data_IF_695767039091
#
_entry.id   IF_695767039091
#
_cell.length_a   1.000
_cell.length_b   1.000
_cell.length_c   1.000
_cell.angle_alpha   90.00
_cell.angle_beta   90.00
_cell.angle_gamma   90.00
#
_symmetry.space_group_name_H-M   'P 1'
#
loop_
_entity.id
_entity.type
_entity.pdbx_description
1 polymer ?
#
# COMPACT_ATOMS: atom_id res chain seq x y z
N UNK A 1 1.54 -9.71 -2.40
CA UNK A 1 1.22 -10.31 -3.50
C UNK A 1 0.33 -8.79 -3.64
N UNK A 2 0.59 -8.08 -4.88
CA UNK A 2 -0.46 -7.02 -4.87
C UNK A 2 -1.15 -6.96 -5.78
N UNK A 3 -2.47 -6.00 -5.93
CA UNK A 3 -3.31 -6.76 -6.93
C UNK A 3 -3.71 -4.89 -7.85
N UNK A 4 -3.43 -4.78 -9.41
CA UNK A 4 -3.91 -4.27 -9.75
C UNK A 4 -5.43 -3.87 -9.89
N UNK A 5 -6.39 -3.08 -9.38
CA UNK A 5 -7.57 -2.99 -10.01
C UNK A 5 -7.80 -1.78 -11.40
N UNK A 6 -7.94 -1.72 -12.66
CA UNK A 6 -8.01 -0.64 -13.17
C UNK A 6 -8.97 -0.46 -14.17
N UNK A 7 -9.74 0.73 -14.51
CA UNK A 7 -11.02 0.71 -15.17
C UNK A 7 -10.42 1.05 -16.47
N UNK A 8 -10.95 0.03 -17.98
CA UNK A 8 -11.10 0.01 -18.84
C UNK A 8 -11.65 1.07 -19.74
N UNK A 9 -11.03 1.62 -21.15
CA UNK A 9 -11.94 2.49 -22.10
C UNK A 9 -11.30 1.94 -23.23
N UNK A 10 -11.37 2.42 -24.60
CA UNK A 10 -10.95 2.14 -25.48
C UNK A 10 -9.66 2.02 -25.59
N UNK A 11 -8.62 2.66 -25.15
CA UNK A 11 -7.13 2.70 -24.94
C UNK A 11 -6.65 1.56 -23.79
N UNK A 12 -6.41 0.15 -24.38
CA UNK A 12 -6.17 -0.47 -23.24
C UNK A 12 -4.56 -0.60 -23.18
N UNK A 13 -3.73 0.12 -23.76
CA UNK A 13 -2.09 0.53 -23.35
C UNK A 13 -2.32 0.94 -21.93
N UNK A 14 -3.35 1.79 -21.85
CA UNK A 14 -3.07 2.30 -20.41
C UNK A 14 -3.07 1.51 -19.09
N UNK A 15 -3.39 0.29 -19.16
CA UNK A 15 -3.71 -0.63 -18.51
C UNK A 15 -2.18 -1.29 -18.10
N UNK A 16 -1.47 -1.59 -18.91
CA UNK A 16 0.02 -2.08 -19.46
C UNK A 16 1.15 -1.33 -19.33
N UNK A 17 0.85 0.25 -19.44
CA UNK A 17 2.06 0.66 -19.10
C UNK A 17 1.93 0.71 -17.70
N UNK A 18 0.79 1.60 -17.07
CA UNK A 18 0.51 1.50 -15.44
C UNK A 18 1.06 0.15 -15.23
N UNK A 19 1.02 -0.93 -15.47
CA UNK A 19 1.68 -2.53 -14.71
C UNK A 19 2.82 -2.42 -14.83
N UNK A 20 3.65 -2.11 -16.06
CA UNK A 20 4.94 -2.27 -16.23
C UNK A 20 5.58 -0.77 -15.67
N UNK A 21 5.09 0.27 -15.27
CA UNK A 21 5.58 1.05 -14.52
C UNK A 21 5.82 0.47 -12.88
N UNK A 22 4.46 -0.13 -12.56
CA UNK A 22 4.30 -0.27 -11.48
C UNK A 22 5.44 -2.16 -11.26
N UNK A 23 5.48 -2.26 -12.25
CA UNK A 23 6.57 -4.14 -11.99
C UNK A 23 8.25 -3.38 -12.22
N UNK A 24 8.26 -2.46 -12.58
CA UNK A 24 9.36 -1.32 -12.49
C UNK A 24 9.60 -1.10 -11.69
N UNK A 25 8.77 -0.30 -10.29
CA UNK A 25 9.30 0.07 -8.89
C UNK A 25 9.39 -1.04 -8.33
N UNK A 26 9.48 -2.09 -8.70
CA UNK A 26 9.19 -3.43 -7.91
C UNK A 26 8.47 -3.90 -6.94
N UNK A 27 7.51 -3.61 -7.13
CA UNK A 27 5.90 -4.12 -6.70
C UNK A 27 5.54 -5.22 -7.00
N UNK A 28 5.37 -6.55 -6.06
CA UNK A 28 5.18 -8.09 -6.24
C UNK A 28 3.72 -8.06 -6.74
N UNK A 29 3.16 -7.45 -7.81
CA UNK A 29 2.05 -7.99 -8.54
C UNK A 29 1.73 -9.09 -9.31
N UNK A 30 0.75 -9.04 -8.70
CA UNK A 30 0.44 -10.89 -9.26
C UNK A 30 -1.15 -11.01 -9.92
N UNK A 31 -2.12 -9.93 -9.69
CA UNK A 31 -3.44 -10.36 -10.30
C UNK A 31 -3.56 -8.33 -10.88
N UNK A 32 -4.39 -8.39 -11.91
CA UNK A 32 -4.83 -7.20 -12.55
C UNK A 32 -6.41 -7.58 -12.57
N UNK A 33 -7.22 -6.84 -11.91
CA UNK A 33 -8.56 -6.92 -12.34
C UNK A 33 -8.82 -5.69 -13.03
N UNK A 34 -9.74 -5.99 -14.56
CA UNK A 34 -10.03 -4.96 -15.36
C UNK A 34 -11.07 -4.52 -15.34
N UNK A 35 -11.66 -3.36 -15.10
CA UNK A 35 -12.85 -3.24 -15.17
C UNK A 35 -13.72 -2.71 -16.11
N UNK A 36 -14.63 -3.11 -17.08
CA UNK A 36 -15.00 -2.67 -18.05
C UNK A 36 -16.54 -2.87 -18.22
N UNK A 37 -16.68 -2.03 -19.49
CA UNK A 37 -18.67 -1.83 -19.78
C UNK A 37 -18.62 -2.68 -20.98
N UNK A 38 -19.88 -3.28 -22.03
CA UNK A 38 -20.03 -3.94 -22.52
C UNK A 38 -18.84 -3.83 -23.79
N UNK A 39 -18.09 -5.08 -24.16
CA UNK A 39 -17.08 -5.08 -25.12
C UNK A 39 -17.59 -4.66 -26.31
N UNK A 40 -18.68 -4.23 -27.11
CA UNK A 40 -18.87 -3.83 -28.42
C UNK A 40 -18.75 -2.19 -28.02
N UNK A 41 -18.56 -1.14 -26.90
CA UNK A 41 -18.22 -0.27 -27.19
C UNK A 41 -16.90 -0.15 -26.38
N UNK A 42 -16.07 -0.71 -26.46
CA UNK A 42 -14.28 -1.25 -26.21
C UNK A 42 -13.40 -1.81 -27.34
N UNK A 43 -14.28 -1.57 -28.35
CA UNK A 43 -13.26 -2.00 -29.76
C UNK A 43 -12.80 -3.31 -29.38
N UNK A 44 -11.71 -2.95 -29.77
CA UNK A 44 -10.47 -4.18 -29.66
C UNK A 44 -9.87 -4.30 -28.30
N UNK A 45 -10.02 -3.31 -27.64
CA UNK A 45 -8.90 -2.64 -26.09
C UNK A 45 -9.00 -4.20 -25.33
N UNK A 46 -10.49 -5.33 -24.99
CA UNK A 46 -10.18 -6.63 -24.54
C UNK A 46 -9.35 -7.30 -24.99
N UNK A 47 -9.73 -7.82 -26.13
CA UNK A 47 -8.80 -8.70 -27.33
C UNK A 47 -7.58 -8.61 -26.98
N UNK A 48 -6.88 -7.13 -27.49
CA UNK A 48 -5.23 -6.47 -26.94
C UNK A 48 -4.87 -6.97 -25.84
N UNK A 49 -5.60 -6.99 -24.74
CA UNK A 49 -5.39 -7.02 -23.34
C UNK A 49 -5.80 -8.59 -23.33
N UNK A 50 -5.80 -9.30 -24.02
CA UNK A 50 -6.08 -11.05 -23.50
C UNK A 50 -4.71 -11.24 -24.35
N UNK A 51 -4.03 -10.49 -25.43
CA UNK A 51 -2.99 -10.83 -26.26
C UNK A 51 -1.50 -10.58 -25.47
N UNK A 52 -1.91 -9.82 -24.39
CA UNK A 52 -0.57 -9.25 -23.78
C UNK A 52 -0.61 -10.48 -22.05
N UNK A 53 -1.67 -11.39 -22.17
CA UNK A 53 -1.90 -12.34 -20.55
C UNK A 53 -0.27 -13.20 -20.78
N UNK A 54 -0.17 -13.54 -21.89
CA UNK A 54 1.25 -14.48 -22.26
C UNK A 54 2.53 -13.76 -21.60
N UNK A 55 2.47 -12.70 -22.00
CA UNK A 55 3.75 -11.86 -21.78
C UNK A 55 3.91 -11.56 -20.03
N UNK A 56 2.44 -11.22 -19.69
CA UNK A 56 2.52 -11.21 -18.36
C UNK A 56 2.93 -12.58 -17.59
N UNK A 57 2.42 -13.87 -17.81
CA UNK A 57 2.23 -15.29 -16.97
C UNK A 57 3.25 -15.28 -17.15
N UNK A 58 4.27 -15.58 -18.01
CA UNK A 58 6.34 -15.53 -17.90
C UNK A 58 6.85 -15.12 -16.63
N UNK A 59 6.13 -13.92 -16.60
CA UNK A 59 7.07 -13.23 -15.44
C UNK A 59 6.85 -14.18 -13.78
N UNK A 60 7.96 -13.67 -12.70
CA UNK A 60 7.86 -14.72 -11.51
C UNK A 60 7.79 -12.86 -9.97
N UNK A 61 6.93 -12.90 -9.66
CA UNK A 61 5.69 -13.96 -9.74
C UNK A 61 4.78 -13.54 -11.31
N UNK A 62 3.64 -14.90 -11.55
CA UNK A 62 2.91 -14.14 -12.29
C UNK A 62 2.16 -13.58 -12.40
N UNK A 63 1.83 -12.69 -13.16
CA UNK A 63 0.86 -12.38 -13.27
C UNK A 63 -0.74 -12.16 -13.49
N UNK A 64 -1.31 -12.70 -13.12
CA UNK A 64 -2.89 -13.14 -13.65
C UNK A 64 -3.63 -11.86 -14.05
N UNK A 65 -4.74 -11.90 -14.81
CA UNK A 65 -5.55 -10.84 -15.50
C UNK A 65 -6.96 -11.46 -15.34
N UNK A 66 -8.06 -10.78 -14.66
CA UNK A 66 -9.25 -10.94 -14.64
C UNK A 66 -9.90 -9.82 -15.42
N UNK A 67 -10.84 -10.38 -16.08
CA UNK A 67 -12.14 -9.19 -16.76
C UNK A 67 -13.34 -9.10 -15.98
N UNK A 68 -13.58 -7.77 -15.66
CA UNK A 68 -14.79 -7.95 -13.98
C UNK A 68 -15.76 -6.90 -14.90
N UNK A 69 -16.70 -7.88 -15.78
CA UNK A 69 -17.96 -6.54 -16.25
C UNK A 69 -18.68 -5.82 -15.41
N UNK A 70 -18.81 -4.60 -15.71
CA UNK A 70 -19.83 -3.72 -15.05
C UNK A 70 -21.69 -3.79 -15.41
N UNK A 71 -21.65 -5.18 -14.30
CA UNK A 71 -22.67 -5.90 -14.88
C UNK A 71 -23.49 -6.62 -13.66
N UNK A 72 -25.49 -6.27 -13.72
CA UNK A 72 -25.81 -7.40 -12.68
C UNK A 72 -27.07 -7.20 -13.39
N UNK A 73 -27.23 -9.03 -13.38
CA UNK A 73 -28.38 -9.59 -14.23
C UNK A 73 -28.30 -9.61 -15.21
N UNK A 74 -29.46 -9.06 -16.41
CA UNK A 74 -29.39 -8.51 -17.55
C UNK A 74 -29.16 -7.16 -17.75
N UNK A 75 -28.71 -6.78 -16.71
CA UNK A 75 -28.04 -4.97 -17.47
C UNK A 75 -26.81 -5.28 -17.68
N UNK A 76 -26.06 -4.81 -18.71
CA UNK A 76 -24.73 -4.41 -19.08
C UNK A 76 -24.56 -3.17 -19.92
N UNK A 77 -24.31 -1.92 -18.82
CA UNK A 77 -24.18 -0.57 -20.28
C UNK A 77 -23.10 -1.02 -20.92
N UNK A 78 -23.07 -0.37 -22.32
CA UNK A 78 -22.13 -0.06 -23.33
C UNK A 78 -21.20 1.15 -23.03
N UNK A 79 -22.11 2.50 -22.36
CA UNK A 79 -21.54 3.69 -21.92
C UNK A 79 -22.19 3.73 -20.47
N UNK A 80 -21.43 4.88 -19.70
CA UNK A 80 -22.08 4.90 -18.35
C UNK A 80 -22.87 6.46 -18.42
N UNK A 81 -24.27 6.40 -18.87
CA UNK A 81 -24.82 7.55 -19.08
C UNK A 81 -25.97 7.62 -18.17
N UNK A 82 -26.30 6.45 -17.04
CA UNK A 82 -27.12 6.85 -16.34
C UNK A 82 -26.92 6.81 -15.12
N UNK A 83 -27.41 7.39 -14.23
CA UNK A 83 -27.39 6.75 -12.52
C UNK A 83 -27.17 5.50 -12.04
N UNK A 84 -28.40 4.88 -12.79
CA UNK A 84 -28.47 3.46 -12.36
C UNK A 84 -27.07 3.00 -12.78
N UNK A 85 -26.48 3.23 -14.24
CA UNK A 85 -25.49 2.78 -14.57
C UNK A 85 -23.78 3.06 -13.78
N UNK A 86 -23.77 4.16 -13.36
CA UNK A 86 -23.11 4.40 -12.44
C UNK A 86 -23.10 4.39 -10.73
N UNK A 87 -24.64 3.53 -10.64
CA UNK A 87 -24.40 3.00 -9.16
C UNK A 87 -24.33 1.55 -9.40
N UNK A 88 -24.24 0.92 -10.44
CA UNK A 88 -23.65 -0.46 -10.94
C UNK A 88 -22.28 -0.35 -10.81
N UNK A 89 -21.74 0.88 -11.98
CA UNK A 89 -19.95 0.68 -11.50
C UNK A 89 -19.78 0.98 -10.54
N UNK A 90 -20.06 2.31 -9.17
CA UNK A 90 -19.88 2.10 -7.90
C UNK A 90 -19.91 0.61 -7.20
N UNK A 91 -21.06 -0.40 -7.33
CA UNK A 91 -20.98 -1.64 -6.49
C UNK A 91 -19.93 -2.23 -7.21
N UNK A 92 -19.73 -2.34 -8.46
CA UNK A 92 -18.64 -3.29 -8.92
C UNK A 92 -16.87 -2.78 -8.62
N UNK A 93 -16.87 -1.87 -8.78
CA UNK A 93 -16.02 -1.12 -8.17
C UNK A 93 -15.29 -1.35 -6.19
N UNK A 94 -16.75 -1.38 -6.11
CA UNK A 94 -16.40 -1.43 -4.25
C UNK A 94 -16.11 -2.86 -4.18
N UNK A 95 -16.91 -3.67 -4.79
CA UNK A 95 -16.78 -5.61 -4.32
C UNK A 95 -15.10 -5.76 -4.96
N UNK A 96 -15.19 -5.75 -5.86
CA UNK A 96 -13.82 -5.70 -6.66
C UNK A 96 -12.63 -5.17 -5.67
N UNK A 97 -12.45 -3.94 -5.37
CA UNK A 97 -11.58 -3.70 -3.99
C UNK A 97 -11.41 -4.36 -2.93
N UNK A 98 -13.24 -4.60 -2.28
CA UNK A 98 -13.04 -5.22 -0.96
C UNK A 98 -12.96 -6.41 -0.87
N UNK A 99 -12.83 -7.18 -2.19
CA UNK A 99 -12.40 -8.52 -2.81
C UNK A 99 -10.86 -8.90 -2.40
N UNK A 100 -10.46 -7.93 -3.33
CA UNK A 100 -8.91 -7.68 -2.89
C UNK A 100 -8.05 -7.58 -1.62
N UNK A 101 -8.60 -6.67 -0.49
CA UNK A 101 -8.24 -6.25 0.46
C UNK A 101 -8.55 -7.18 1.69
N UNK A 102 -9.85 -8.22 1.46
CA UNK A 102 -10.37 -9.03 2.24
C UNK A 102 -8.55 -10.41 2.26
N UNK A 103 -8.37 -10.53 0.52
CA UNK A 103 -7.43 -11.30 0.18
C UNK A 103 -6.28 -10.72 0.95
N UNK A 104 -6.45 -9.81 1.55
CA UNK A 104 -5.04 -9.07 2.04
C UNK A 104 -3.93 -8.89 1.32
N UNK A 105 -4.27 -8.38 0.21
CA UNK A 105 -3.76 -7.71 -1.00
C UNK A 105 -3.20 -6.60 -0.78
N UNK A 106 -2.25 -5.93 -1.21
CA UNK A 106 -2.30 -4.47 -1.42
C UNK A 106 -2.73 -3.90 -2.86
N UNK A 107 -3.63 -3.30 -2.94
CA UNK A 107 -4.32 -2.44 -3.67
C UNK A 107 -3.92 -1.39 -4.81
N UNK A 108 -3.44 -1.39 -5.88
CA UNK A 108 -3.04 0.07 -6.67
C UNK A 108 -3.98 0.08 -7.96
N UNK A 109 -5.15 1.02 -7.18
CA UNK A 109 -6.02 1.21 -7.91
C UNK A 109 -5.79 2.36 -8.89
N UNK A 110 -5.95 1.78 -10.06
CA UNK A 110 -5.36 3.01 -11.78
C UNK A 110 -6.83 3.57 -12.40
N UNK A 111 -6.91 4.74 -11.98
CA UNK A 111 -8.18 5.88 -12.92
C UNK A 111 -7.93 6.28 -13.76
N UNK A 112 -6.71 5.98 -14.70
CA UNK A 112 -6.45 6.59 -15.97
C UNK A 112 -7.33 6.33 -17.17
N UNK A 113 -7.73 5.08 -17.10
CA UNK A 113 -8.38 4.28 -18.33
C UNK A 113 -10.16 4.25 -17.88
N UNK A 114 -10.65 4.64 -18.98
CA UNK A 114 -12.42 4.75 -19.24
C UNK A 114 -12.35 6.02 -19.02
N UNK A 115 -14.12 6.34 -19.23
CA UNK A 115 -14.65 7.43 -19.04
C UNK A 115 -14.21 8.15 -17.98
N UNK A 116 -14.61 9.27 -17.65
CA UNK A 116 -14.22 10.36 -16.11
C UNK A 116 -14.98 10.12 -15.18
N UNK A 117 -16.11 9.58 -15.38
CA UNK A 117 -17.04 9.17 -14.27
C UNK A 117 -16.68 8.03 -13.32
N UNK A 118 -16.02 7.20 -14.23
CA UNK A 118 -14.93 5.39 -13.61
C UNK A 118 -13.89 6.14 -12.92
N UNK A 119 -13.12 7.38 -13.24
CA UNK A 119 -12.40 7.60 -12.57
C UNK A 119 -12.63 8.95 -10.95
N UNK A 120 -13.82 9.05 -11.30
CA UNK A 120 -14.74 9.74 -9.66
C UNK A 120 -15.03 8.98 -8.60
N UNK A 121 -15.43 7.52 -9.45
CA UNK A 121 -16.47 6.85 -9.02
C UNK A 121 -15.29 5.55 -8.04
N UNK A 122 -14.03 5.81 -8.93
CA UNK A 122 -13.07 4.93 -8.44
C UNK A 122 -12.34 5.71 -7.27
N UNK A 123 -12.27 7.29 -7.35
CA UNK A 123 -11.87 8.13 -6.01
C UNK A 123 -12.78 7.61 -5.19
N UNK A 124 -14.09 7.51 -4.92
CA UNK A 124 -15.10 7.56 -4.18
C UNK A 124 -14.71 6.10 -3.33
N UNK A 125 -14.22 5.16 -4.30
CA UNK A 125 -14.33 4.14 -3.89
C UNK A 125 -13.37 4.29 -3.30
N UNK A 126 -11.81 4.84 -3.61
CA UNK A 126 -10.37 4.23 -2.67
C UNK A 126 -10.48 5.29 -1.12
N UNK A 127 -11.54 6.39 -1.11
CA UNK A 127 -11.71 7.11 -0.23
C UNK A 127 -12.41 6.23 0.87
N UNK A 128 -12.95 5.50 0.59
CA UNK A 128 -13.85 4.58 1.50
C UNK A 128 -12.90 3.21 1.90
N UNK A 129 -11.98 2.71 1.42
CA UNK A 129 -11.71 1.14 1.68
C UNK A 129 -10.27 1.31 1.28
N UNK A 130 -9.32 2.13 0.71
CA UNK A 130 -7.77 2.36 0.86
C UNK A 130 -6.88 2.71 1.72
N UNK A 131 -6.20 1.63 2.58
CA UNK A 131 -5.56 1.99 3.60
C UNK A 131 -4.12 2.66 3.45
N UNK A 132 -3.33 3.08 4.25
CA UNK A 132 -1.59 3.59 3.77
C UNK A 132 -0.89 2.41 2.77
N UNK A 133 -1.11 1.28 2.96
CA UNK A 133 -0.25 0.54 1.96
C UNK A 133 -1.09 0.66 0.40
N UNK A 134 -1.82 1.06 0.47
CA UNK A 134 -2.88 0.89 -1.13
C UNK A 134 -2.14 2.32 -1.62
N UNK A 135 -2.70 2.71 -2.90
CA UNK A 135 -1.96 3.78 -3.77
C UNK A 135 -3.13 4.00 -5.18
N UNK A 136 -3.94 4.66 -5.54
CA UNK A 136 -4.25 5.40 -6.26
C UNK A 136 -3.28 6.13 -7.25
N UNK A 137 -3.29 5.37 -8.67
CA UNK A 137 -2.38 6.01 -9.44
C UNK A 137 -3.38 6.31 -10.98
N UNK A 138 -2.34 7.51 -11.27
CA UNK A 138 -3.10 8.05 -12.64
C UNK A 138 -1.97 8.23 -13.90
N UNK A 139 -1.90 8.15 -14.87
CA UNK A 139 -0.77 8.08 -15.97
C UNK A 139 -0.83 9.06 -16.56
N UNK A 140 0.31 10.20 -17.00
CA UNK A 140 0.51 11.42 -17.10
C UNK A 140 1.78 10.84 -18.46
N UNK A 141 0.63 10.97 -19.64
CA UNK A 141 1.42 10.68 -20.75
C UNK A 141 1.12 12.07 -21.47
N UNK A 142 2.30 11.93 -22.71
CA UNK A 142 2.01 13.23 -24.05
C UNK A 142 0.99 12.21 -24.89
N UNK A 143 0.11 13.23 -25.03
CA UNK A 143 -0.94 12.50 -26.18
C UNK A 143 -0.28 11.60 -27.33
N UNK A 144 0.57 12.17 -28.06
CA UNK A 144 1.55 11.50 -28.65
C UNK A 144 1.78 9.82 -28.84
N UNK A 145 2.18 9.59 -27.42
CA UNK A 145 2.14 8.49 -26.77
C UNK A 145 1.16 7.20 -27.08
N UNK A 146 -0.21 7.85 -26.46
CA UNK A 146 -1.14 7.38 -26.39
C UNK A 146 -2.14 7.18 -28.33
N UNK A 147 -1.53 8.07 -28.73
CA UNK A 147 -1.83 7.75 -30.46
C UNK A 147 -1.64 6.59 -30.90
N UNK A 148 0.07 6.74 -30.52
CA UNK A 148 0.84 5.41 -31.06
C UNK A 148 0.31 3.99 -30.76
N UNK A 149 -0.55 3.55 -29.49
CA UNK A 149 -1.70 2.38 -29.21
C UNK A 149 -0.30 1.21 -29.12
N UNK A 150 0.66 1.48 -28.87
CA UNK A 150 2.00 0.47 -28.11
C UNK A 150 1.62 0.27 -26.47
N UNK A 151 1.27 -1.09 -26.70
CA UNK A 151 0.87 -1.98 -25.36
C UNK A 151 2.20 -1.55 -24.32
N UNK A 152 2.88 -1.34 -25.17
CA UNK A 152 4.25 -1.15 -23.75
C UNK A 152 5.28 -0.09 -24.31
N UNK A 153 5.25 0.63 -23.66
CA UNK A 153 5.85 2.63 -24.18
C UNK A 153 6.44 2.93 -22.76
N UNK A 154 7.48 3.35 -23.10
CA UNK A 154 8.38 4.04 -21.84
C UNK A 154 8.04 5.61 -22.68
N UNK A 155 8.13 6.50 -21.38
CA UNK A 155 7.83 8.06 -21.23
C UNK A 155 6.57 8.80 -20.46
N UNK A 156 5.83 7.42 -20.20
CA UNK A 156 4.55 7.64 -19.37
C UNK A 156 4.94 7.60 -17.73
N UNK A 157 4.64 8.70 -17.03
CA UNK A 157 5.02 8.88 -16.40
C UNK A 157 3.15 8.44 -15.19
N UNK A 158 3.95 7.09 -14.01
CA UNK A 158 2.71 6.86 -12.56
C UNK A 158 2.82 7.78 -11.96
N UNK A 159 1.21 8.50 -11.72
CA UNK A 159 1.69 9.67 -10.31
C UNK A 159 1.06 9.30 -9.30
N UNK A 160 1.30 9.29 -7.77
CA UNK A 160 0.02 8.88 -7.34
C UNK A 160 -0.83 9.50 -7.11
N UNK A 161 -2.30 9.46 -7.03
CA UNK A 161 -3.03 10.43 -6.40
C UNK A 161 -3.53 10.24 -5.51
N UNK A 162 -3.49 11.98 -4.37
CA UNK A 162 -4.05 11.66 -3.27
C UNK A 162 -5.10 11.21 -2.49
N UNK A 163 -4.78 10.33 -1.94
CA UNK A 163 -6.75 9.87 -0.96
C UNK A 163 -6.63 10.39 0.86
N UNK A 164 -7.55 11.32 0.41
CA UNK A 164 -8.10 11.33 1.59
C UNK A 164 -9.02 10.65 2.32
N UNK A 165 -8.37 10.74 3.72
CA UNK A 165 -9.13 9.70 4.81
C UNK A 165 -8.98 10.61 5.82
N UNK A 166 -11.01 10.46 5.60
CA UNK A 166 -11.42 11.28 6.56
C UNK A 166 -11.14 10.98 8.09
N UNK A 167 -10.92 9.49 8.34
CA UNK A 167 -11.08 9.20 9.22
C UNK A 167 -9.25 9.81 10.29
N UNK A 168 -8.73 10.38 9.45
CA UNK A 168 -7.38 10.54 9.84
C UNK A 168 -7.26 12.27 9.85
N UNK A 169 -8.43 12.84 9.66
CA UNK A 169 -8.64 14.21 9.30
C UNK A 169 -9.36 14.73 10.57
N UNK A 170 -9.25 16.15 11.25
CA UNK A 170 -10.17 16.72 12.42
C UNK A 170 -11.21 16.37 12.03
N UNK A 171 -12.25 16.62 13.27
CA UNK A 171 -13.22 16.35 13.49
C UNK A 171 -14.20 17.66 12.78
N UNK A 172 -13.38 18.47 12.60
CA UNK A 172 -14.31 19.87 12.39
C UNK A 172 -13.73 20.39 10.77
N UNK A 173 -15.00 20.00 9.86
CA UNK A 173 -14.96 20.66 8.15
C UNK A 173 -14.34 22.24 8.45
N UNK A 174 -14.36 22.56 9.38
CA UNK A 174 -14.29 23.95 9.43
C UNK A 174 -12.57 24.40 9.60
N UNK A 175 -11.87 23.27 10.01
CA UNK A 175 -10.67 23.21 10.07
C UNK A 175 -9.96 23.13 8.39
N UNK A 176 -10.35 22.71 7.62
CA UNK A 176 -10.62 21.99 5.93
C UNK A 176 -10.94 23.33 5.31
N UNK A 177 -12.03 23.66 5.96
CA UNK A 177 -12.19 25.50 5.02
C UNK A 177 -11.61 26.44 5.34
N UNK A 178 -10.69 26.01 6.38
CA UNK A 178 -9.81 27.42 6.29
C UNK A 178 -8.54 27.36 5.48
N UNK A 179 -8.19 26.28 4.30
CA UNK A 179 -7.35 25.89 4.00
C UNK A 179 -7.64 25.84 2.19
N UNK A 180 -6.68 27.05 1.87
CA UNK A 180 -6.79 27.11 0.33
C UNK A 180 -5.78 26.59 -0.32
N UNK A 181 -5.22 25.47 0.15
CA UNK A 181 -4.47 24.74 -0.65
C UNK A 181 -4.57 23.32 -0.13
N UNK A 182 -5.05 22.36 -1.25
CA UNK A 182 -5.44 21.06 -1.07
C UNK A 182 -4.20 20.14 -0.46
N UNK A 183 -3.13 20.58 -0.64
CA UNK A 183 -1.40 20.02 0.03
C UNK A 183 -1.81 20.26 1.21
N UNK A 184 -2.17 21.04 2.05
CA UNK A 184 -2.00 21.00 3.70
C UNK A 184 -2.72 20.32 4.08
N UNK A 185 -3.90 19.66 3.24
CA UNK A 185 -4.57 18.79 4.02
C UNK A 185 -4.14 17.32 3.78
N UNK A 186 -3.68 17.23 2.43
CA UNK A 186 -2.72 15.90 2.49
C UNK A 186 -1.69 15.88 3.72
N UNK A 187 -0.59 17.14 3.69
CA UNK A 187 0.42 16.72 4.47
C UNK A 187 0.30 16.65 6.18
N UNK A 188 -0.71 17.35 6.36
CA UNK A 188 -1.39 17.19 7.63
C UNK A 188 -2.12 16.03 8.01
N UNK A 189 -2.69 15.16 6.97
CA UNK A 189 -2.89 13.96 6.85
C UNK A 189 -1.75 12.72 7.34
N UNK A 190 -0.77 13.11 6.42
CA UNK A 190 0.56 12.39 6.23
C UNK A 190 1.42 12.40 7.59
N UNK A 191 1.30 13.63 8.68
CA UNK A 191 1.91 14.29 9.90
C UNK A 191 1.06 13.66 10.65
N UNK A 192 0.04 13.34 10.63
CA UNK A 192 -1.00 12.42 11.46
C UNK A 192 -0.85 10.72 11.71
N UNK A 193 -0.48 10.51 10.89
CA UNK A 193 -0.27 8.95 10.17
C UNK A 193 0.72 9.02 10.85
N UNK A 194 2.06 9.53 10.72
CA UNK A 194 3.61 9.33 10.84
C UNK A 194 3.09 9.21 12.55
N UNK A 195 2.68 10.06 13.13
CA UNK A 195 2.46 10.24 14.49
C UNK A 195 2.04 8.98 15.50
N UNK A 196 0.90 8.46 14.77
CA UNK A 196 0.16 6.89 14.97
C UNK A 196 1.09 5.70 14.92
N UNK A 197 1.51 5.85 14.09
CA UNK A 197 2.72 4.82 13.74
C UNK A 197 3.77 5.11 14.60
N UNK A 198 4.48 6.10 14.96
CA UNK A 198 5.81 6.15 15.83
C UNK A 198 5.30 5.77 17.34
N UNK A 199 3.73 6.22 17.79
CA UNK A 199 2.89 5.71 19.13
C UNK A 199 3.13 4.42 19.33
N UNK A 200 2.72 3.38 17.87
CA UNK A 200 2.83 1.76 17.66
C UNK A 200 3.54 1.38 17.80
N UNK A 201 5.18 2.24 17.33
CA UNK A 201 6.56 1.39 17.13
C UNK A 201 6.76 1.93 18.83
N UNK A 202 6.64 2.88 18.99
CA UNK A 202 7.00 3.36 20.62
C UNK A 202 6.47 2.12 21.71
N UNK A 203 5.41 1.71 21.38
CA UNK A 203 4.58 0.69 22.48
C UNK A 203 4.88 -0.87 21.97
N UNK A 204 5.60 -1.18 20.85
CA UNK A 204 6.38 -2.20 20.56
C UNK A 204 7.56 -2.40 20.89
N UNK A 205 8.14 -1.74 20.95
CA UNK A 205 9.58 -1.19 21.00
C UNK A 205 9.54 -1.35 22.98
N UNK A 206 8.62 -0.74 23.88
CA UNK A 206 8.63 -0.78 25.16
C UNK A 206 8.22 -2.28 25.57
N UNK A 207 7.44 -3.12 24.60
CA UNK A 207 7.42 -4.62 24.89
C UNK A 207 8.76 -5.45 24.92
N UNK A 208 9.73 -5.00 24.66
CA UNK A 208 10.89 -5.67 24.64
C UNK A 208 12.06 -5.45 25.63
N UNK A 209 12.24 -6.26 25.88
CA UNK A 209 13.68 -6.82 26.58
C UNK A 209 14.33 -5.77 26.63
N UNK A 210 15.21 -5.22 27.36
CA UNK A 210 16.89 -4.19 27.29
C UNK A 210 17.88 -5.63 26.55
N UNK A 211 17.56 -6.83 26.93
CA UNK A 211 18.52 -7.50 25.72
C UNK A 211 17.84 -8.04 24.76
N UNK A 212 16.57 -8.38 24.01
CA UNK A 212 16.04 -8.12 22.96
C UNK A 212 16.19 -6.56 21.96
N UNK A 213 15.69 -5.57 22.95
CA UNK A 213 16.28 -4.16 22.17
C UNK A 213 17.55 -4.12 21.70
N UNK A 214 18.17 -4.72 22.29
CA UNK A 214 20.10 -4.81 22.05
C UNK A 214 20.37 -5.48 20.56
N UNK A 215 19.43 -6.68 20.41
CA UNK A 215 19.70 -7.37 18.99
C UNK A 215 18.64 -7.04 18.08
N UNK A 216 17.83 -6.19 18.43
CA UNK A 216 16.58 -5.65 17.47
C UNK A 216 17.31 -4.53 16.93
N UNK A 217 18.02 -3.90 17.77
CA UNK A 217 18.83 -2.26 17.05
C UNK A 217 20.32 -3.16 16.12
N UNK A 218 21.08 -4.09 16.81
CA UNK A 218 22.14 -5.02 15.87
C UNK A 218 21.61 -5.07 14.08
N UNK A 219 19.89 -5.94 14.26
CA UNK A 219 19.56 -6.47 13.49
C UNK A 219 19.48 -5.87 12.35
N UNK A 220 18.38 -4.22 12.96
CA UNK A 220 18.37 -3.14 11.90
C UNK A 220 19.74 -2.75 11.25
N UNK A 221 20.76 -1.96 11.92
CA UNK A 221 21.64 -1.46 11.88
C UNK A 221 22.61 -2.11 10.80
N UNK A 222 22.95 -3.54 11.25
CA UNK A 222 23.87 -4.51 10.22
C UNK A 222 23.31 -5.22 9.11
N UNK A 223 22.15 -5.49 9.17
CA UNK A 223 21.70 -7.12 8.56
C UNK A 223 22.75 -8.18 9.01
N UNK A 224 22.48 -9.41 8.49
CA UNK A 224 23.29 -10.65 9.17
C UNK A 224 22.78 -11.33 9.63
N UNK A 225 23.60 -12.78 9.49
CA UNK A 225 22.94 -14.07 10.20
C UNK A 225 22.75 -14.08 11.59
N UNK A 226 22.25 -15.28 11.91
CA UNK A 226 22.27 -15.74 13.46
C UNK A 226 23.53 -15.41 14.13
N UNK A 227 24.80 -15.76 13.16
CA UNK A 227 26.50 -15.97 13.90
C UNK A 227 27.26 -14.20 13.68
N UNK A 228 26.94 -14.26 12.67
CA UNK A 228 27.56 -12.73 13.03
C UNK A 228 26.54 -11.62 14.01
N UNK A 229 25.22 -11.78 14.05
CA UNK A 229 24.51 -10.67 15.22
C UNK A 229 25.17 -11.74 16.18
N UNK A 230 25.56 -12.58 17.26
CA UNK A 230 26.14 -13.75 17.71
C UNK A 230 27.15 -12.48 18.29
N UNK A 231 28.15 -12.73 17.33
CA UNK A 231 29.68 -12.08 17.52
C UNK A 231 29.80 -10.92 17.52
N UNK A 232 28.62 -9.91 17.00
CA UNK A 232 28.61 -8.40 17.30
C UNK A 232 28.23 -8.65 18.68
N UNK A 233 27.27 -9.15 19.46
CA UNK A 233 26.76 -8.86 20.85
C UNK A 233 27.65 -9.42 21.47
N UNK A 234 28.49 -10.68 21.33
CA UNK A 234 29.17 -11.31 22.22
C UNK A 234 28.25 -12.07 23.09
N UNK A 235 27.28 -12.54 22.22
CA UNK A 235 26.90 -13.86 22.63
C UNK A 235 26.38 -15.40 22.07
N UNK A 236 25.92 -15.60 22.65
CA UNK A 236 25.78 -17.42 21.77
C UNK A 236 24.89 -17.03 20.72
N UNK A 237 24.94 -18.00 19.74
CA UNK A 237 23.96 -17.89 18.24
C UNK A 237 22.84 -18.74 18.80
N UNK A 238 22.63 -19.24 19.49
CA UNK A 238 21.90 -20.11 20.25
C UNK A 238 21.00 -18.66 20.84
N UNK A 239 21.41 -18.65 21.43
CA UNK A 239 20.98 -16.91 22.62
C UNK A 239 20.20 -15.94 21.69
N UNK A 240 20.93 -15.73 20.48
CA UNK A 240 20.29 -14.80 19.31
C UNK A 240 19.65 -15.38 18.50
N UNK A 241 19.24 -16.33 18.34
CA UNK A 241 18.32 -17.25 17.39
C UNK A 241 16.88 -17.26 18.68
N UNK A 242 16.86 -17.54 19.85
CA UNK A 242 15.77 -17.56 21.04
C UNK A 242 15.26 -15.73 20.99
N UNK A 243 15.99 -15.10 21.13
CA UNK A 243 15.85 -13.71 21.37
C UNK A 243 15.15 -13.23 20.38
N UNK A 244 15.17 -13.75 18.54
CA UNK A 244 14.74 -13.22 17.57
C UNK A 244 13.39 -14.01 16.99
N UNK A 245 13.37 -14.94 17.69
CA UNK A 245 12.18 -15.50 17.66
C UNK A 245 10.78 -14.88 18.65
N UNK A 246 11.50 -14.79 19.64
CA UNK A 246 10.44 -13.39 20.48
C UNK A 246 10.11 -12.41 20.54
N UNK A 247 11.05 -11.88 19.43
CA UNK A 247 10.94 -10.79 19.16
C UNK A 247 9.57 -10.83 18.02
N UNK A 248 10.16 -11.81 17.09
CA UNK A 248 8.98 -11.64 15.55
C UNK A 248 7.77 -12.14 16.11
N UNK A 249 7.42 -13.08 17.24
CA UNK A 249 6.05 -13.72 17.97
C UNK A 249 5.70 -11.85 18.28
N UNK A 250 6.53 -11.19 18.99
CA UNK A 250 6.08 -10.03 19.80
C UNK A 250 5.39 -8.90 18.66
N UNK A 251 6.32 -8.88 17.18
CA UNK A 251 5.92 -8.12 16.31
C UNK A 251 4.90 -8.76 15.64
N UNK A 252 4.49 -9.68 14.95
CA UNK A 252 3.99 -10.70 15.00
C UNK A 252 2.27 -10.34 15.39
N UNK A 253 1.97 -10.54 16.46
CA UNK A 253 0.80 -9.88 17.98
C UNK A 253 0.33 -8.69 17.89
N UNK A 254 1.64 -7.58 17.40
CA UNK A 254 1.19 -6.57 17.34
C UNK A 254 1.00 -6.35 16.07
N UNK A 255 1.48 -6.52 14.72
CA UNK A 255 1.56 -6.29 13.23
C UNK A 255 -0.02 -7.04 13.00
N UNK A 256 -0.73 -8.22 13.48
CA UNK A 256 -1.26 -9.03 13.00
C UNK A 256 -0.88 -10.03 12.11
N UNK A 257 0.22 -10.36 11.74
CA UNK A 257 0.90 -11.10 10.59
C UNK A 257 0.69 -12.70 10.80
N UNK A 258 -0.06 -13.23 9.67
CA UNK A 258 0.26 -14.71 9.93
C UNK A 258 1.12 -15.31 10.07
N UNK A 259 1.29 -16.25 10.32
CA UNK A 259 2.20 -17.49 10.22
C UNK A 259 2.70 -17.82 8.82
N UNK A 260 4.38 -18.12 8.94
CA UNK A 260 4.57 -18.29 7.64
C UNK A 260 4.53 -16.80 6.84
N UNK A 261 4.28 -15.82 7.03
CA UNK A 261 5.14 -14.95 6.29
C UNK A 261 6.35 -14.53 6.74
N UNK A 262 7.14 -13.65 6.17
CA UNK A 262 8.29 -13.39 5.86
C UNK A 262 8.53 -12.03 7.01
N UNK A 263 8.99 -12.36 8.11
CA UNK A 263 8.62 -11.03 9.20
C UNK A 263 10.22 -10.44 9.21
N UNK A 264 11.16 -10.65 9.73
CA UNK A 264 12.96 -10.61 9.33
C UNK A 264 12.77 -8.98 8.42
N UNK A 265 12.58 -9.08 7.21
CA UNK A 265 12.51 -8.06 5.51
C UNK A 265 11.13 -6.89 6.32
N UNK A 266 10.30 -7.46 6.75
CA UNK A 266 9.18 -6.68 7.15
C UNK A 266 9.47 -5.59 8.72
N UNK A 267 10.44 -6.68 9.94
CA UNK A 267 10.51 -5.63 10.77
C UNK A 267 11.76 -4.37 10.45
N UNK A 268 12.38 -5.21 9.63
CA UNK A 268 13.83 -3.98 9.41
C UNK A 268 13.12 -3.05 8.80
N UNK A 269 12.29 -2.68 7.58
CA UNK A 269 12.12 -1.89 6.94
C UNK A 269 10.75 -0.75 7.84
N UNK A 270 9.92 -1.81 8.82
CA UNK A 270 9.18 -0.73 9.73
C UNK A 270 10.15 -0.04 10.65
N UNK A 271 10.64 -0.28 11.05
CA UNK A 271 12.26 0.47 12.24
C UNK A 271 13.08 0.85 11.74
N UNK A 272 13.42 0.75 10.94
CA UNK A 272 15.12 1.30 9.66
C UNK A 272 14.81 2.53 9.83
N UNK A 273 13.16 3.51 9.37
CA UNK A 273 13.41 5.06 9.39
C UNK A 273 12.90 5.76 11.00
N UNK A 274 13.06 4.88 12.16
CA UNK A 274 12.84 5.66 13.28
C UNK A 274 13.39 5.09 14.38
N UNK A 275 14.38 4.29 14.40
CA UNK A 275 15.47 3.52 15.13
C UNK A 275 15.92 3.87 16.13
N UNK A 276 16.26 5.26 15.22
CA UNK A 276 17.57 6.65 16.30
C UNK A 276 16.29 7.33 17.44
N UNK A 277 15.24 7.78 17.01
CA UNK A 277 14.60 8.45 17.67
C UNK A 277 13.49 7.19 18.73
N UNK A 278 13.70 6.08 18.36
CA UNK A 278 12.98 5.19 19.33
C UNK A 278 14.29 4.77 20.57
N UNK A 279 15.39 4.99 20.12
CA UNK A 279 16.63 4.55 20.75
C UNK A 279 16.82 5.60 21.83
N UNK A 280 16.67 7.08 21.58
CA UNK A 280 16.73 8.13 22.69
C UNK A 280 15.80 8.35 23.31
N UNK A 281 14.68 8.00 23.08
CA UNK A 281 13.12 8.21 23.81
C UNK A 281 13.15 6.93 24.90
N UNK A 282 14.03 5.49 24.09
CA UNK A 282 14.33 4.59 25.66
C UNK A 282 15.15 5.58 26.79
N UNK A 283 16.32 5.53 26.33
CA UNK A 283 17.45 6.50 26.99
C UNK A 283 16.99 7.66 28.11
N UNK A 284 16.19 8.06 27.34
CA UNK A 284 15.60 9.35 28.30
C UNK A 284 14.68 8.82 29.45
N UNK A 285 13.93 8.16 29.04
CA UNK A 285 12.57 7.15 30.32
C UNK A 285 13.33 6.62 31.33
N UNK A 286 14.65 5.92 30.85
CA UNK A 286 15.64 5.32 31.50
C UNK A 286 15.79 6.53 32.47
N UNK A 287 16.86 7.37 32.01
CA UNK A 287 17.16 8.63 32.92
C UNK A 287 16.41 8.82 33.68
N UNK A 288 14.88 9.32 33.16
CA UNK A 288 14.56 10.41 34.42
C UNK A 288 14.14 9.34 35.76
N UNK A 289 13.58 8.11 35.28
CA UNK A 289 13.87 6.89 36.23
C UNK A 289 14.47 6.76 37.96
N UNK A 290 15.55 7.10 36.96
CA UNK A 290 16.66 6.99 38.47
C UNK A 290 16.57 8.45 39.27
N UNK A 291 16.16 9.55 39.10
CA UNK A 291 16.37 10.61 39.67
C UNK A 291 14.75 10.67 40.71
N UNK A 292 14.00 9.96 40.85
CA UNK A 292 12.78 9.99 41.70
C UNK A 292 12.84 9.39 42.81
N UNK A 293 14.06 8.86 43.29
CA UNK A 293 13.76 7.88 44.25
C UNK A 293 14.85 8.09 45.19
N UNK A 294 15.26 9.57 45.02
CA UNK A 294 16.47 10.14 46.76
C UNK A 294 15.71 11.25 47.12
N UNK A 295 14.35 11.81 46.62
CA UNK A 295 13.70 12.96 48.02
C UNK A 295 12.77 12.67 49.12
N UNK A 296 13.37 11.19 49.66
CA UNK A 296 12.39 11.11 51.27
C UNK A 296 12.87 12.55 52.06
N UNK A 297 12.30 13.71 52.55
CA UNK A 297 12.62 14.70 53.64
C UNK A 297 12.14 13.64 54.82
N UNK A 298 13.26 14.19 55.66
CA UNK A 298 13.39 14.18 57.21
C UNK A 298 12.36 15.15 57.69
#
# INVERSE_FOLDING_TARGET
MDSVVATLGTEPQVVTIALDALLRRGYPISEVAVIHTRPSALGDALRRLRDEEQHYARRTPPVRFRYVPVREGRHYPTDIVSEQDAALLLRVLYREVASQKRAKRRVHLCIAGGRKVMAAYGMAVAQLLLDEKDCVWHLLSPPELLRTRQMHADGAVLVPVPVLRWSLLPSTLSELLVWDDPYRAIQRQQQVSEGLRRRLLQDFWRELTPAEQRVLVALVRGGGSNEELAQALGRSPKTVANQLQSIYEKYRAWTGLPEGRRVRERLIADLLPHLDALSKDAQIALGTATHADDQAPV
#
